data_IF_225166400055
#
_entry.id   IF_225166400055
#
_cell.length_a   1.000
_cell.length_b   1.000
_cell.length_c   1.000
_cell.angle_alpha   90.00
_cell.angle_beta   90.00
_cell.angle_gamma   90.00
#
_symmetry.space_group_name_H-M   'P 1'
#
loop_
_entity.id
_entity.type
_entity.pdbx_description
1 polymer ?
#
# COMPACT_ATOMS: atom_id res chain seq x y z
N UNK A 1 -40.89 -3.06 -7.90
CA UNK A 1 -39.54 -1.45 -7.93
C UNK A 1 -40.03 -1.51 -6.31
N UNK A 2 -39.55 -1.91 -5.43
CA UNK A 2 -39.59 -1.28 -4.11
C UNK A 2 -38.54 -1.83 -2.92
N UNK A 3 -37.24 -2.20 -3.27
CA UNK A 3 -36.40 -2.43 -2.52
C UNK A 3 -35.03 -1.38 -2.20
N UNK A 4 -34.67 -0.24 -3.41
CA UNK A 4 -33.68 0.22 -2.97
C UNK A 4 -34.19 1.49 -1.85
N UNK A 5 -35.38 2.38 -2.03
CA UNK A 5 -35.56 3.27 -1.37
C UNK A 5 -35.08 2.69 0.01
N UNK A 6 -35.55 1.17 0.76
CA UNK A 6 -35.75 0.91 2.30
C UNK A 6 -34.31 1.54 2.91
N UNK A 7 -33.63 0.71 1.78
CA UNK A 7 -32.19 0.90 2.45
C UNK A 7 -31.31 2.27 2.75
N UNK A 8 -31.60 3.25 1.15
CA UNK A 8 -30.86 4.60 1.37
C UNK A 8 -31.53 5.64 2.59
N UNK A 9 -32.50 5.11 2.87
CA UNK A 9 -33.98 5.74 4.08
C UNK A 9 -32.93 5.69 5.58
N UNK A 10 -32.59 4.32 5.30
CA UNK A 10 -31.99 3.31 6.41
C UNK A 10 -30.31 4.38 7.01
N UNK A 11 -29.73 4.41 5.52
CA UNK A 11 -28.51 4.98 5.66
C UNK A 11 -28.12 6.47 6.62
N UNK A 12 -29.91 7.26 5.51
CA UNK A 12 -29.44 8.52 6.18
C UNK A 12 -30.35 8.71 7.36
N UNK A 13 -30.70 8.34 7.69
CA UNK A 13 -31.40 8.20 9.25
C UNK A 13 -30.23 7.74 10.27
N UNK A 14 -29.12 7.14 9.95
CA UNK A 14 -27.53 6.69 10.70
C UNK A 14 -27.08 7.24 10.79
N UNK A 15 -26.75 8.42 9.90
CA UNK A 15 -25.87 9.51 9.27
C UNK A 15 -26.05 10.26 9.97
N UNK A 16 -27.62 10.48 10.09
CA UNK A 16 -28.04 12.36 10.88
C UNK A 16 -27.69 12.11 12.15
N UNK A 17 -28.45 10.38 12.70
CA UNK A 17 -28.00 10.17 14.48
C UNK A 17 -26.34 10.32 14.87
N UNK A 18 -25.66 9.90 14.08
CA UNK A 18 -23.98 9.94 14.21
C UNK A 18 -23.25 11.43 14.23
N UNK A 19 -24.09 12.32 13.21
CA UNK A 19 -24.01 13.82 13.45
C UNK A 19 -24.03 14.59 14.74
N UNK A 20 -25.43 14.08 14.83
CA UNK A 20 -26.16 14.37 16.12
C UNK A 20 -25.32 14.05 17.51
N UNK A 21 -25.30 12.74 17.74
CA UNK A 21 -23.79 12.13 18.91
C UNK A 21 -22.83 13.33 18.20
N UNK A 22 -22.28 13.53 17.40
CA UNK A 22 -21.01 14.28 17.46
C UNK A 22 -21.12 15.99 17.60
N UNK A 23 -21.79 16.34 17.53
CA UNK A 23 -22.48 18.07 17.86
C UNK A 23 -23.36 17.80 19.28
N UNK A 24 -23.12 16.58 20.34
CA UNK A 24 -24.17 16.93 21.35
C UNK A 24 -25.02 16.06 21.69
N UNK A 25 -25.92 15.77 20.96
CA UNK A 25 -26.96 15.33 20.76
C UNK A 25 -26.83 13.72 21.18
N UNK A 26 -26.96 13.21 22.39
CA UNK A 26 -26.79 11.92 22.84
C UNK A 26 -27.86 11.36 23.97
N UNK A 27 -28.21 10.33 23.33
CA UNK A 27 -29.57 9.38 24.33
C UNK A 27 -28.79 8.92 25.54
N UNK A 28 -28.96 9.67 26.79
CA UNK A 28 -28.06 8.91 28.30
C UNK A 28 -28.64 7.76 28.72
N UNK A 29 -29.61 7.31 27.90
CA UNK A 29 -29.98 5.81 28.55
C UNK A 29 -30.01 4.43 27.51
N UNK A 30 -29.43 4.67 26.22
CA UNK A 30 -29.17 3.36 25.09
C UNK A 30 -27.78 3.11 25.46
N UNK A 31 -27.40 2.52 25.84
CA UNK A 31 -25.79 1.67 25.80
C UNK A 31 -25.80 0.99 24.89
N UNK A 32 -26.36 1.16 23.53
CA UNK A 32 -26.25 0.54 22.28
C UNK A 32 -25.30 1.21 21.42
N UNK A 33 -24.65 0.46 20.85
CA UNK A 33 -23.44 1.32 19.93
C UNK A 33 -24.07 1.47 18.73
N UNK A 34 -25.47 1.04 18.50
CA UNK A 34 -26.12 1.34 17.15
C UNK A 34 -27.79 1.56 17.12
N UNK A 35 -27.86 2.43 18.26
CA UNK A 35 -29.43 3.04 18.86
C UNK A 35 -29.36 3.82 17.98
N UNK A 36 -31.13 3.88 17.95
CA UNK A 36 -32.00 4.86 17.35
C UNK A 36 -31.67 5.95 17.74
N UNK A 37 -31.22 6.98 17.67
CA UNK A 37 -31.54 8.22 18.85
C UNK A 37 -33.29 8.33 18.99
N UNK A 38 -33.69 8.99 20.21
CA UNK A 38 -35.21 8.64 20.53
C UNK A 38 -35.62 10.07 20.13
N UNK A 39 -36.99 10.05 19.73
CA UNK A 39 -37.34 11.06 18.84
C UNK A 39 -37.24 12.78 20.09
N UNK A 40 -37.47 12.02 21.45
CA UNK A 40 -36.96 13.29 22.42
C UNK A 40 -35.45 14.36 22.12
N UNK A 41 -34.26 13.39 21.46
CA UNK A 41 -33.55 13.94 21.34
C UNK A 41 -33.43 14.89 19.67
N UNK A 42 -34.16 14.20 19.58
CA UNK A 42 -34.89 14.77 17.68
C UNK A 42 -35.05 16.54 18.17
N UNK A 43 -36.17 16.10 18.64
CA UNK A 43 -37.03 17.37 19.40
C UNK A 43 -36.09 18.02 20.07
N UNK A 44 -35.43 17.88 20.52
CA UNK A 44 -34.13 18.96 21.77
C UNK A 44 -33.74 19.52 20.78
N UNK A 45 -32.68 18.80 19.57
CA UNK A 45 -32.22 19.63 18.27
C UNK A 45 -33.27 20.47 17.83
N UNK A 46 -34.18 20.22 17.29
CA UNK A 46 -35.39 20.98 16.85
C UNK A 46 -35.47 22.26 17.48
N UNK A 47 -35.64 22.20 18.70
CA UNK A 47 -35.97 23.31 19.82
C UNK A 47 -34.57 24.58 19.70
N UNK A 48 -33.60 23.76 19.95
CA UNK A 48 -32.55 24.67 19.69
C UNK A 48 -32.15 25.24 18.78
N UNK A 49 -32.68 24.90 17.91
CA UNK A 49 -32.45 25.18 16.29
C UNK A 49 -33.54 26.13 15.84
N UNK A 50 -34.95 26.31 16.59
CA UNK A 50 -35.65 26.79 16.42
C UNK A 50 -36.78 26.19 14.70
N UNK A 51 -36.30 24.78 14.73
CA UNK A 51 -37.18 23.94 13.95
C UNK A 51 -38.43 23.60 14.30
N UNK A 52 -39.23 22.88 13.58
CA UNK A 52 -40.82 22.16 13.97
C UNK A 52 -40.43 21.08 14.51
N UNK A 53 -41.04 20.93 16.24
CA UNK A 53 -40.63 20.46 17.28
C UNK A 53 -41.26 18.64 16.77
N UNK A 54 -41.32 18.25 15.47
CA UNK A 54 -41.82 16.80 14.87
C UNK A 54 -41.14 15.76 15.69
N UNK A 55 -40.11 15.32 16.08
CA UNK A 55 -39.51 14.33 16.38
C UNK A 55 -38.79 13.54 15.51
N UNK A 56 -38.94 14.30 13.96
CA UNK A 56 -38.49 13.44 12.83
C UNK A 56 -37.46 13.69 11.54
N UNK A 57 -36.71 13.47 11.11
CA UNK A 57 -35.54 13.94 10.41
C UNK A 57 -36.01 14.38 9.17
N UNK A 58 -37.05 15.44 8.99
CA UNK A 58 -37.60 15.72 8.05
C UNK A 58 -36.26 16.50 7.03
N UNK A 59 -36.14 16.70 6.16
CA UNK A 59 -35.03 17.46 4.77
C UNK A 59 -34.60 19.04 5.91
N UNK A 60 -35.53 19.68 6.22
CA UNK A 60 -35.03 21.26 7.16
C UNK A 60 -34.07 20.66 7.93
N UNK A 61 -34.69 19.39 8.83
CA UNK A 61 -34.10 19.21 10.06
C UNK A 61 -32.56 18.38 9.92
N UNK A 62 -32.64 17.67 8.68
CA UNK A 62 -30.87 17.26 7.95
C UNK A 62 -30.25 18.33 7.79
N UNK A 63 -31.05 19.10 6.78
CA UNK A 63 -29.93 20.14 6.37
C UNK A 63 -28.90 20.79 7.63
N UNK A 64 -30.27 21.21 8.77
CA UNK A 64 -29.67 21.92 9.64
C UNK A 64 -28.45 21.11 10.89
N UNK A 65 -28.87 19.78 10.71
CA UNK A 65 -27.91 19.16 11.41
C UNK A 65 -26.42 19.10 10.50
N UNK A 66 -26.66 19.32 9.43
CA UNK A 66 -25.30 19.40 8.14
C UNK A 66 -24.54 20.44 8.46
N UNK A 67 -25.10 21.36 8.61
CA UNK A 67 -24.81 22.89 8.65
C UNK A 67 -23.81 22.80 10.20
N UNK A 68 -24.69 22.45 10.64
CA UNK A 68 -24.10 22.65 12.38
C UNK A 68 -22.81 21.41 12.75
N UNK A 69 -23.08 20.40 11.95
CA UNK A 69 -21.94 19.61 12.23
C UNK A 69 -20.65 19.92 11.58
N UNK A 70 -21.17 20.48 9.79
CA UNK A 70 -20.02 21.34 9.32
C UNK A 70 -18.79 22.35 9.98
N UNK A 71 -19.85 23.37 10.87
CA UNK A 71 -19.49 24.10 11.38
C UNK A 71 -18.54 23.79 12.46
N UNK A 72 -18.91 23.06 13.20
CA UNK A 72 -17.70 22.47 14.31
C UNK A 72 -16.79 21.86 13.76
N UNK A 73 -16.51 21.06 12.88
CA UNK A 73 -15.48 20.09 12.47
C UNK A 73 -14.84 20.42 11.54
N UNK A 74 -13.94 21.87 11.16
CA UNK A 74 -13.44 22.52 10.27
C UNK A 74 -12.89 23.90 10.74
N UNK A 75 -11.81 24.31 10.13
CA UNK A 75 -10.70 25.42 10.65
C UNK A 75 -12.10 26.32 11.28
N UNK A 76 -11.83 27.30 12.67
CA UNK A 76 -12.60 27.99 12.61
C UNK A 76 -13.87 27.34 13.94
N UNK A 77 -14.32 26.14 13.68
CA UNK A 77 -15.27 25.48 14.36
C UNK A 77 -14.98 25.80 15.98
N UNK A 78 -15.47 25.89 16.88
CA UNK A 78 -15.28 25.07 18.34
C UNK A 78 -16.88 25.06 18.64
N UNK A 79 -16.36 23.97 19.42
CA UNK A 79 -17.31 23.06 20.00
C UNK A 79 -16.81 22.22 21.10
N UNK A 80 -17.83 22.09 22.25
CA UNK A 80 -16.97 21.24 23.43
C UNK A 80 -16.62 19.68 22.81
N UNK A 81 -17.40 19.56 21.95
CA UNK A 81 -17.08 18.06 21.41
C UNK A 81 -15.67 17.82 20.14
N UNK A 82 -15.01 18.90 20.05
CA UNK A 82 -13.54 19.06 19.63
C UNK A 82 -12.90 18.37 20.37
N UNK A 83 -13.27 18.43 21.76
CA UNK A 83 -12.26 18.20 22.97
C UNK A 83 -11.86 16.17 22.76
N UNK A 84 -13.16 15.75 22.32
CA UNK A 84 -13.42 14.54 22.86
C UNK A 84 -12.46 13.68 20.83
N UNK A 85 -12.75 14.33 19.92
CA UNK A 85 -11.77 14.36 18.81
C UNK A 85 -10.46 14.30 19.21
N UNK A 86 -9.92 15.58 19.53
CA UNK A 86 -8.79 15.92 20.35
C UNK A 86 -8.28 14.66 21.00
N UNK A 87 -9.03 14.30 21.26
CA UNK A 87 -8.61 12.98 22.61
C UNK A 87 -8.80 11.54 22.10
N UNK A 88 -9.12 11.56 21.01
CA UNK A 88 -9.55 10.22 19.95
C UNK A 88 -7.87 10.51 19.46
N UNK A 89 -7.52 11.85 18.70
CA UNK A 89 -6.42 11.91 17.78
C UNK A 89 -5.12 11.52 18.70
N UNK A 90 -4.90 11.96 20.13
CA UNK A 90 -3.98 11.56 20.71
C UNK A 90 -3.77 9.96 21.23
N UNK A 91 -5.17 9.85 21.07
CA UNK A 91 -5.22 7.86 21.61
C UNK A 91 -4.52 7.12 20.06
N UNK A 92 -4.87 7.77 19.30
CA UNK A 92 -4.81 6.88 17.89
C UNK A 92 -3.08 7.20 17.24
N UNK A 93 -2.21 7.89 17.76
CA UNK A 93 -1.14 8.23 17.81
C UNK A 93 -1.01 9.81 16.92
N UNK A 94 -1.97 10.36 16.69
CA UNK A 94 -1.56 11.69 16.29
C UNK A 94 -1.56 13.08 17.67
N UNK A 95 -0.58 12.51 18.17
CA UNK A 95 -0.16 13.09 20.07
C UNK A 95 -0.52 14.29 19.55
N UNK A 96 0.25 15.16 20.77
CA UNK A 96 0.71 16.32 21.44
C UNK A 96 -0.32 17.69 20.76
N UNK A 97 -1.21 17.25 20.29
CA UNK A 97 -3.21 18.09 20.42
C UNK A 97 -3.48 18.39 21.99
N UNK A 98 -3.24 19.70 21.80
CA UNK A 98 -3.81 20.35 23.40
C UNK A 98 -5.46 20.39 23.33
N UNK A 99 -6.16 20.03 24.30
CA UNK A 99 -7.61 19.23 24.39
C UNK A 99 -8.39 20.91 24.42
N UNK A 100 -8.25 21.66 23.52
CA UNK A 100 -9.21 22.86 23.52
C UNK A 100 -10.72 22.58 22.84
N UNK A 101 -11.72 23.61 22.82
CA UNK A 101 -12.72 23.26 21.80
C UNK A 101 -12.47 23.87 20.94
N UNK A 102 -11.67 24.24 20.56
CA UNK A 102 -11.33 25.08 18.95
C UNK A 102 -10.53 24.12 17.76
N UNK A 103 -11.32 24.30 16.73
CA UNK A 103 -10.62 23.56 15.88
C UNK A 103 -10.03 24.39 14.85
N UNK A 104 -8.17 24.29 15.25
CA UNK A 104 -7.78 25.40 14.86
C UNK A 104 -6.71 24.27 13.96
N UNK A 105 -6.07 24.87 12.93
CA UNK A 105 -4.88 24.61 11.58
C UNK A 105 -4.21 24.01 12.17
N UNK A 106 -3.91 23.80 13.49
CA UNK A 106 -3.10 22.25 14.01
C UNK A 106 -3.98 20.99 13.87
N UNK A 107 -5.18 21.29 14.66
CA UNK A 107 -6.24 20.08 14.50
C UNK A 107 -6.54 19.97 12.85
N UNK A 108 -6.75 20.63 11.76
CA UNK A 108 -6.77 20.48 10.70
C UNK A 108 -5.51 19.60 10.02
N UNK A 109 -4.39 19.76 10.47
CA UNK A 109 -3.31 19.12 9.61
C UNK A 109 -3.11 17.93 10.76
N UNK A 110 -3.58 17.57 11.70
CA UNK A 110 -3.53 16.23 12.36
C UNK A 110 -4.77 15.17 11.48
N UNK A 111 -5.66 15.77 11.35
CA UNK A 111 -6.93 15.36 10.44
C UNK A 111 -6.30 14.83 9.42
N UNK A 112 -5.52 16.01 8.62
CA UNK A 112 -4.98 15.55 6.98
C UNK A 112 -4.01 14.46 7.11
N UNK A 113 -3.03 14.34 7.88
CA UNK A 113 -2.69 13.44 8.15
C UNK A 113 -3.09 11.84 8.82
N UNK A 114 -4.28 11.62 9.98
CA UNK A 114 -5.06 10.91 9.76
C UNK A 114 -5.72 10.34 8.50
N UNK A 115 -5.93 10.91 7.78
CA UNK A 115 -7.05 10.75 6.57
C UNK A 115 -5.39 10.32 5.80
N UNK A 116 -4.63 10.52 5.88
CA UNK A 116 -3.31 10.43 4.68
C UNK A 116 -2.99 8.59 5.17
N UNK A 117 -3.04 8.93 6.52
CA UNK A 117 -2.74 7.11 6.97
C UNK A 117 -3.84 6.14 6.83
N UNK A 118 -4.95 6.31 7.06
CA UNK A 118 -5.96 5.58 6.67
C UNK A 118 -6.78 5.31 5.26
N UNK A 119 -6.15 6.31 4.36
CA UNK A 119 -6.27 6.16 3.07
C UNK A 119 -7.69 6.83 2.77
N UNK A 120 -8.45 7.90 3.57
CA UNK A 120 -9.28 9.04 3.15
C UNK A 120 -9.01 10.01 2.08
N UNK A 121 -9.84 10.61 1.99
CA UNK A 121 -9.77 12.01 0.94
C UNK A 121 -9.38 12.85 1.91
N UNK A 122 -8.04 13.32 1.76
CA UNK A 122 -7.56 14.52 2.48
C UNK A 122 -8.23 15.98 2.28
N UNK A 123 -9.09 16.05 3.45
CA UNK A 123 -9.48 17.61 3.48
C UNK A 123 -9.36 18.51 4.45
N UNK A 124 -8.58 17.88 5.43
CA UNK A 124 -8.52 18.57 6.71
C UNK A 124 -9.82 18.63 7.26
N UNK A 125 -11.05 18.62 6.97
CA UNK A 125 -12.26 18.50 7.54
C UNK A 125 -12.65 17.34 8.31
N UNK A 126 -13.05 16.80 9.28
CA UNK A 126 -13.71 15.93 10.12
C UNK A 126 -14.62 15.79 9.31
N UNK A 127 -15.22 14.88 8.17
CA UNK A 127 -16.25 14.34 8.15
C UNK A 127 -16.74 12.90 8.91
N UNK A 128 -17.84 12.67 8.68
CA UNK A 128 -18.67 11.48 8.93
C UNK A 128 -17.63 10.44 8.73
N UNK A 129 -16.99 10.43 7.49
CA UNK A 129 -16.25 9.00 7.14
C UNK A 129 -14.96 9.18 7.96
N UNK A 130 -14.26 10.31 8.01
CA UNK A 130 -12.61 10.77 9.09
C UNK A 130 -13.26 9.97 10.46
N UNK A 131 -14.55 10.40 11.00
CA UNK A 131 -14.57 10.81 12.65
C UNK A 131 -15.31 9.13 12.74
N UNK A 132 -15.81 8.00 12.02
CA UNK A 132 -15.71 6.76 11.75
C UNK A 132 -14.58 5.87 11.80
N UNK A 133 -14.06 6.14 11.02
CA UNK A 133 -12.65 6.01 11.15
C UNK A 133 -11.90 5.72 12.52
N UNK A 134 -11.87 6.88 12.93
CA UNK A 134 -11.86 7.64 14.08
C UNK A 134 -12.47 6.71 15.47
N UNK A 135 -13.14 6.74 15.26
CA UNK A 135 -13.97 5.84 16.47
C UNK A 135 -13.53 4.28 16.37
N UNK A 136 -13.69 3.46 15.06
CA UNK A 136 -13.17 2.64 14.92
C UNK A 136 -11.91 2.05 15.28
N UNK A 137 -10.60 2.77 15.35
CA UNK A 137 -9.23 2.34 15.92
C UNK A 137 -9.57 2.79 17.06
N UNK A 138 -9.81 3.82 17.50
CA UNK A 138 -10.10 4.27 19.02
C UNK A 138 -10.75 2.64 20.06
N UNK A 139 -11.65 2.23 19.36
CA UNK A 139 -12.58 1.40 19.72
C UNK A 139 -12.32 -0.11 19.61
N UNK A 140 -11.07 -0.46 18.68
CA UNK A 140 -10.80 -1.77 18.16
C UNK A 140 -10.11 -2.35 19.72
N UNK A 141 -10.48 -3.83 19.66
CA UNK A 141 -10.43 -4.90 20.57
C UNK A 141 -8.86 -5.34 21.18
N UNK A 142 -8.73 -4.97 20.08
CA UNK A 142 -6.42 -5.24 20.21
C UNK A 142 -6.20 -4.21 20.53
N UNK A 143 -5.68 -3.92 21.86
CA UNK A 143 -5.52 -2.74 23.00
C UNK A 143 -5.13 -2.76 24.16
N UNK A 144 -4.33 -2.01 24.92
CA UNK A 144 -3.72 -2.34 26.03
C UNK A 144 -4.91 -3.00 26.94
N UNK A 145 -4.47 -4.17 27.84
CA UNK A 145 -5.49 -4.74 29.33
C UNK A 145 -7.11 -5.38 28.35
N UNK A 146 -6.79 -5.16 27.02
CA UNK A 146 -7.94 -6.38 26.60
C UNK A 146 -7.66 -7.77 26.38
N UNK A 147 -8.75 -8.45 26.10
CA UNK A 147 -8.70 -9.84 25.53
C UNK A 147 -9.23 -10.14 24.12
N UNK A 148 -8.96 -10.63 23.04
CA UNK A 148 -9.58 -10.84 21.98
C UNK A 148 -8.69 -12.35 21.24
N UNK A 149 -9.47 -12.96 20.25
CA UNK A 149 -9.31 -14.46 19.71
C UNK A 149 -8.30 -13.84 19.12
N UNK A 150 -7.99 -12.54 18.25
CA UNK A 150 -6.99 -12.55 17.20
C UNK A 150 -5.48 -12.07 17.94
N UNK A 151 -5.94 -11.57 19.22
CA UNK A 151 -4.09 -11.16 20.05
C UNK A 151 -3.03 -12.37 19.83
N UNK A 152 -3.45 -14.00 19.88
CA UNK A 152 -2.38 -14.52 19.92
C UNK A 152 -1.93 -15.19 18.34
N UNK A 153 -2.74 -14.53 17.43
CA UNK A 153 -2.34 -14.67 16.14
C UNK A 153 -1.58 -13.36 16.15
N UNK A 154 -2.19 -12.16 16.23
CA UNK A 154 -0.78 -11.03 15.99
C UNK A 154 0.39 -11.58 16.85
N UNK A 155 0.17 -11.56 17.87
CA UNK A 155 1.83 -12.16 18.52
C UNK A 155 2.55 -13.13 18.00
N UNK A 156 1.89 -14.38 17.51
CA UNK A 156 2.94 -14.97 16.37
C UNK A 156 3.41 -14.06 15.71
N UNK A 157 2.59 -13.58 14.39
CA UNK A 157 3.05 -12.81 13.16
C UNK A 157 4.58 -11.35 13.92
N UNK A 158 4.40 -10.79 15.12
CA UNK A 158 5.17 -10.20 15.31
C UNK A 158 6.58 -10.85 15.78
N UNK A 159 6.65 -12.63 16.31
CA UNK A 159 7.36 -13.41 17.02
C UNK A 159 7.95 -13.84 15.61
N UNK A 160 7.36 -13.84 13.96
CA UNK A 160 8.04 -14.78 13.57
C UNK A 160 8.51 -13.28 12.45
N UNK A 161 8.19 -12.01 12.47
CA UNK A 161 8.74 -10.84 12.22
C UNK A 161 10.45 -10.47 12.94
N UNK A 162 11.01 -10.81 13.82
CA UNK A 162 11.89 -10.51 14.31
C UNK A 162 11.88 -9.94 15.80
N UNK A 163 10.48 -9.40 16.05
CA UNK A 163 9.84 -8.76 17.74
C UNK A 163 10.27 -8.89 18.41
N UNK A 164 10.15 -11.07 19.02
CA UNK A 164 9.96 -11.01 19.44
C UNK A 164 10.48 -11.18 21.19
N UNK A 165 10.04 -12.85 21.51
CA UNK A 165 10.03 -12.82 23.34
C UNK A 165 8.80 -12.37 23.57
N UNK A 166 7.45 -12.41 22.71
CA UNK A 166 5.99 -12.26 23.18
C UNK A 166 5.68 -13.60 23.75
N UNK A 167 5.03 -13.73 24.60
CA UNK A 167 4.53 -14.68 25.40
C UNK A 167 2.58 -14.55 24.59
N UNK A 168 2.48 -15.66 23.81
CA UNK A 168 1.74 -15.84 23.18
C UNK A 168 0.00 -16.36 23.97
N UNK A 169 -1.13 -15.45 24.65
CA UNK A 169 -1.51 -15.38 24.90
C UNK A 169 -2.96 -14.50 24.40
N UNK A 170 -4.17 -14.79 24.32
CA UNK A 170 -5.35 -13.72 24.07
C UNK A 170 -5.07 -12.76 24.69
N UNK A 171 -4.66 -12.69 25.73
CA UNK A 171 -3.99 -11.10 26.84
C UNK A 171 -3.72 -10.03 26.11
N UNK A 172 -3.41 -8.68 25.62
CA UNK A 172 -2.61 -7.67 25.12
C UNK A 172 -2.17 -6.75 26.09
N UNK A 173 -0.99 -7.03 26.91
CA UNK A 173 -0.31 -6.51 28.10
C UNK A 173 0.61 -5.32 27.26
N UNK A 174 0.98 -4.42 28.54
CA UNK A 174 2.40 -3.62 28.10
C UNK A 174 3.65 -4.25 27.79
N UNK A 175 4.00 -5.48 27.79
CA UNK A 175 5.08 -5.74 26.55
C UNK A 175 4.70 -5.83 25.26
N UNK A 176 3.76 -6.54 24.97
CA UNK A 176 2.93 -6.95 24.04
C UNK A 176 2.75 -5.07 23.28
N UNK A 177 2.33 -4.23 23.40
CA UNK A 177 2.06 -2.74 23.12
C UNK A 177 3.05 -2.19 22.67
N UNK A 178 4.67 -2.47 24.24
CA UNK A 178 5.77 -2.52 23.21
C UNK A 178 6.19 -2.63 22.17
N UNK A 179 6.14 -4.14 21.95
CA UNK A 179 6.51 -4.81 20.54
C UNK A 179 5.76 -4.13 19.12
N UNK A 180 4.39 -3.75 19.91
CA UNK A 180 3.38 -3.27 18.41
C UNK A 180 3.84 -2.06 18.07
N UNK A 181 4.09 -1.31 18.73
CA UNK A 181 4.66 0.19 18.61
C UNK A 181 5.97 0.00 17.94
N UNK A 182 7.05 -1.05 18.31
CA UNK A 182 8.34 -1.03 17.90
C UNK A 182 7.79 -1.16 16.27
N UNK A 183 7.10 -2.12 16.14
CA UNK A 183 6.15 -2.95 14.70
C UNK A 183 5.88 -1.31 13.98
N UNK A 184 4.91 -0.72 14.35
CA UNK A 184 4.28 0.00 13.77
C UNK A 184 5.15 1.26 13.06
N UNK A 185 6.18 1.85 14.17
CA UNK A 185 7.36 2.77 13.87
C UNK A 185 8.46 2.28 12.49
N UNK A 186 8.65 1.13 12.55
CA UNK A 186 9.76 0.41 11.95
C UNK A 186 9.40 0.47 10.50
N UNK A 187 7.53 0.69 10.10
CA UNK A 187 6.93 0.11 9.09
C UNK A 187 6.16 1.62 8.81
N UNK A 188 6.49 2.85 9.69
CA UNK A 188 5.81 4.35 8.80
C UNK A 188 4.81 4.28 9.10
N UNK A 189 3.45 3.53 10.15
CA UNK A 189 2.36 3.52 10.23
C UNK A 189 1.86 4.01 11.62
N UNK A 190 1.07 4.75 12.10
CA UNK A 190 0.79 5.16 13.26
C UNK A 190 1.16 4.58 14.56
N UNK A 191 1.63 4.96 15.37
CA UNK A 191 2.38 4.82 16.74
C UNK A 191 1.47 4.98 17.86
N UNK A 192 0.17 3.87 17.82
CA UNK A 192 -0.51 4.36 19.29
C UNK A 192 -0.24 2.60 19.65
N UNK A 193 -0.13 1.65 19.44
CA UNK A 193 0.40 0.25 19.96
C UNK A 193 -1.44 -0.62 19.77
N UNK A 194 -2.65 0.09 19.27
CA UNK A 194 -3.25 -0.60 18.74
C UNK A 194 -2.85 -2.07 17.97
N UNK A 195 -3.75 -2.72 17.94
CA UNK A 195 -3.99 -3.62 16.67
C UNK A 195 -5.23 -3.79 15.58
N UNK A 196 -5.27 -2.65 15.68
CA UNK A 196 -6.22 -1.99 13.90
C UNK A 196 -6.24 -2.57 13.06
N UNK A 197 -7.59 -2.38 11.97
CA UNK A 197 -6.95 -3.08 10.45
C UNK A 197 -5.79 -2.58 9.92
N UNK A 198 -5.43 -1.32 10.02
CA UNK A 198 -4.05 -0.79 9.08
C UNK A 198 -3.20 -1.51 9.44
N UNK A 199 -2.59 -2.00 10.92
CA UNK A 199 -1.37 -2.80 11.75
C UNK A 199 -1.93 -4.15 11.27
N UNK A 200 -2.99 -4.62 11.43
CA UNK A 200 -2.80 -6.07 11.32
C UNK A 200 -2.58 -6.74 9.52
N UNK A 201 -3.32 -5.44 8.78
CA UNK A 201 -3.04 -5.65 7.60
C UNK A 201 -1.19 -5.39 7.01
N UNK A 202 -0.56 -4.49 7.74
CA UNK A 202 0.62 -4.57 7.67
C UNK A 202 1.57 -5.63 8.27
N UNK A 203 1.27 -5.70 9.14
CA UNK A 203 1.69 -7.09 9.71
C UNK A 203 1.58 -8.41 9.13
N UNK A 204 0.60 -8.20 8.09
CA UNK A 204 0.22 -9.83 7.49
C UNK A 204 1.36 -9.50 5.77
N UNK A 205 1.34 -8.27 5.39
CA UNK A 205 2.00 -7.85 4.32
C UNK A 205 3.54 -7.93 4.38
N UNK A 206 3.87 -7.27 6.07
CA UNK A 206 5.43 -7.97 6.40
C UNK A 206 5.69 -9.47 6.41
N UNK A 207 4.58 -10.35 6.77
CA UNK A 207 4.88 -11.50 6.73
C UNK A 207 5.26 -12.69 5.34
N UNK A 208 4.51 -11.74 4.63
CA UNK A 208 4.18 -12.28 2.92
C UNK A 208 5.49 -11.84 2.74
N UNK A 209 5.45 -10.86 2.45
CA UNK A 209 7.09 -10.39 1.77
C UNK A 209 8.58 -9.67 2.47
N UNK A 210 9.12 -10.60 1.66
CA UNK A 210 10.86 -10.43 2.24
C UNK A 210 11.12 -9.31 1.47
N UNK A 211 11.79 -8.64 1.88
CA UNK A 211 12.87 -7.56 0.99
C UNK A 211 14.24 -7.73 1.61
N UNK A 212 15.51 -8.18 0.20
CA UNK A 212 16.61 -8.28 0.73
C UNK A 212 17.40 -7.63 -0.36
N UNK A 213 17.86 -5.94 0.10
CA UNK A 213 18.66 -5.01 -0.77
C UNK A 213 20.03 -5.35 -0.85
N UNK A 214 21.10 -4.98 -1.66
CA UNK A 214 22.44 -5.38 -2.06
C UNK A 214 22.30 -3.78 -3.01
N UNK A 215 23.28 -3.15 -2.52
CA UNK A 215 23.63 -2.11 -2.82
C UNK A 215 24.63 -2.16 -3.34
N UNK A 216 25.07 -1.79 -4.80
CA UNK A 216 26.16 -1.85 -5.96
C UNK A 216 26.81 -0.21 -6.15
N UNK A 217 27.98 -0.23 -5.66
CA UNK A 217 28.47 1.26 -5.83
C UNK A 217 29.22 0.90 -7.30
N UNK A 218 29.21 1.96 -7.80
CA UNK A 218 29.39 2.04 -8.92
C UNK A 218 30.32 3.64 -9.00
N UNK A 219 31.68 3.40 -9.91
CA UNK A 219 32.69 4.58 -9.89
C UNK A 219 32.07 5.36 -11.02
N UNK A 220 31.50 6.40 -10.66
CA UNK A 220 30.27 7.07 -11.39
C UNK A 220 29.07 7.86 -10.57
N UNK A 221 29.82 9.22 -10.46
CA UNK A 221 28.45 10.11 -9.98
C UNK A 221 27.31 9.93 -10.46
N UNK A 222 26.03 10.56 -9.93
CA UNK A 222 25.00 10.67 -10.63
C UNK A 222 24.52 11.80 -11.66
N UNK A 223 25.21 12.81 -11.05
CA UNK A 223 25.22 13.83 -12.25
C UNK A 223 26.02 13.42 -13.70
N UNK A 224 27.22 13.13 -13.75
CA UNK A 224 28.26 12.31 -14.75
C UNK A 224 27.27 11.31 -15.82
N UNK A 225 26.53 10.43 -14.45
CA UNK A 225 25.46 9.55 -15.46
C UNK A 225 24.19 10.19 -16.03
N UNK A 226 23.31 11.40 -15.68
CA UNK A 226 22.73 11.95 -16.57
C UNK A 226 23.18 12.61 -17.48
N UNK A 227 24.82 13.17 -17.52
CA UNK A 227 25.28 13.97 -18.65
C UNK A 227 25.67 12.96 -19.42
N UNK A 228 25.82 12.16 -19.38
CA UNK A 228 26.51 10.54 -20.23
C UNK A 228 25.17 10.27 -21.17
N UNK A 229 23.56 10.05 -20.78
CA UNK A 229 22.36 10.03 -20.83
C UNK A 229 22.31 10.88 -21.87
N UNK A 230 22.44 12.32 -21.72
CA UNK A 230 21.97 12.99 -22.47
C UNK A 230 22.50 13.24 -23.38
N UNK A 231 23.60 13.21 -23.44
CA UNK A 231 24.36 13.08 -24.60
C UNK A 231 24.11 12.23 -25.80
N UNK A 232 23.97 11.31 -25.43
CA UNK A 232 22.98 9.99 -26.73
C UNK A 232 21.73 10.11 -27.23
N UNK A 233 21.12 11.69 -27.48
CA UNK A 233 20.18 11.55 -28.03
C UNK A 233 18.77 10.63 -28.15
N UNK A 234 19.27 9.59 -27.71
CA UNK A 234 18.27 8.15 -27.60
C UNK A 234 17.05 8.03 -26.61
N UNK A 235 17.17 9.00 -25.52
CA UNK A 235 15.92 9.16 -24.71
C UNK A 235 15.25 10.30 -25.73
N UNK A 236 13.74 9.07 -25.71
CA UNK A 236 12.76 10.05 -26.52
C UNK A 236 11.46 9.33 -25.69
N UNK A 237 11.09 8.48 -24.54
CA UNK A 237 10.19 8.34 -24.08
C UNK A 237 11.04 8.12 -22.53
N UNK A 238 10.08 8.25 -21.72
CA UNK A 238 10.29 7.49 -19.95
C UNK A 238 9.01 6.86 -19.39
N UNK A 239 9.36 6.31 -18.49
CA UNK A 239 8.51 5.57 -17.44
C UNK A 239 7.52 6.32 -16.51
N UNK A 240 6.59 6.41 -16.40
CA UNK A 240 5.60 7.40 -15.44
C UNK A 240 4.37 7.41 -15.25
N UNK A 241 3.81 7.36 -13.85
CA UNK A 241 2.56 7.09 -13.54
C UNK A 241 1.77 7.91 -14.22
N UNK A 242 0.36 7.29 -14.11
CA UNK A 242 -1.20 7.40 -14.56
C UNK A 242 -1.24 8.43 -13.80
N UNK A 243 -1.80 9.95 -13.81
CA UNK A 243 -2.62 10.50 -12.82
C UNK A 243 -3.93 9.86 -12.75
N UNK A 244 -4.52 9.50 -13.42
CA UNK A 244 -6.04 9.04 -13.25
C UNK A 244 -5.71 7.57 -12.78
N UNK A 245 -5.36 6.44 -12.89
CA UNK A 245 -4.94 5.15 -12.47
C UNK A 245 -3.79 4.76 -11.89
N UNK A 246 -3.04 5.06 -11.29
CA UNK A 246 -2.06 5.04 -11.09
C UNK A 246 -0.53 4.02 -12.31
N UNK A 247 -1.09 3.60 -13.00
CA UNK A 247 -0.23 2.87 -13.94
C UNK A 247 0.83 3.39 -14.72
N UNK A 248 1.38 2.80 -14.59
CA UNK A 248 3.03 2.92 -15.70
C UNK A 248 2.86 3.00 -16.84
N UNK A 249 2.89 4.52 -17.65
CA UNK A 249 2.72 4.55 -18.94
C UNK A 249 4.15 5.08 -19.37
N UNK A 250 4.22 4.81 -20.42
CA UNK A 250 5.50 5.50 -21.56
C UNK A 250 4.76 7.34 -21.78
N UNK A 251 5.50 8.00 -21.50
CA UNK A 251 5.47 9.58 -21.99
C UNK A 251 6.71 10.15 -22.76
N UNK A 252 6.69 10.60 -23.43
CA UNK A 252 7.48 11.46 -24.48
C UNK A 252 8.53 12.21 -23.52
N UNK A 253 9.59 12.39 -23.32
CA UNK A 253 10.84 13.15 -22.00
C UNK A 253 10.19 14.81 -21.97
N UNK A 254 9.94 15.14 -23.38
CA UNK A 254 9.44 16.67 -23.56
C UNK A 254 8.40 17.18 -22.79
N UNK A 255 7.51 15.69 -23.02
CA UNK A 255 6.47 16.20 -22.57
C UNK A 255 6.16 16.21 -20.68
N UNK A 256 7.30 15.52 -20.36
CA UNK A 256 7.05 15.43 -18.57
C UNK A 256 8.05 17.05 -17.83
N UNK A 257 7.49 17.48 -16.93
CA UNK A 257 8.12 18.38 -16.11
C UNK A 257 9.37 18.08 -14.91
N UNK A 258 9.77 16.43 -15.34
CA UNK A 258 10.74 15.92 -14.58
C UNK A 258 11.97 15.62 -15.56
N UNK A 259 13.22 15.72 -14.55
CA UNK A 259 14.56 15.81 -15.30
C UNK A 259 14.82 14.01 -15.39
N UNK A 260 15.84 13.92 -16.80
CA UNK A 260 15.84 12.33 -16.53
C UNK A 260 16.90 11.86 -15.33
N UNK A 261 17.12 12.78 -14.59
CA UNK A 261 17.55 12.40 -12.71
C UNK A 261 16.47 11.80 -12.36
N UNK A 262 15.72 12.25 -12.38
CA UNK A 262 14.69 11.53 -11.52
C UNK A 262 14.18 9.86 -12.03
N UNK A 263 14.39 9.73 -13.23
CA UNK A 263 14.56 7.75 -13.41
C UNK A 263 15.32 7.08 -13.12
N UNK A 264 16.46 8.18 -12.99
CA UNK A 264 17.99 7.38 -13.33
C UNK A 264 18.63 7.59 -11.68
N UNK A 265 17.76 8.25 -11.05
CA UNK A 265 17.84 8.44 -9.08
C UNK A 265 17.13 6.88 -8.46
N UNK A 266 17.92 6.16 -8.07
CA UNK A 266 17.45 5.26 -7.33
C UNK A 266 16.52 4.90 -5.95
N UNK A 267 16.77 6.53 -5.86
CA UNK A 267 16.22 6.73 -4.10
C UNK A 267 14.64 7.54 -4.54
N UNK A 268 14.28 7.91 -5.93
CA UNK A 268 13.05 8.31 -6.32
C UNK A 268 12.05 6.97 -6.15
N UNK A 269 12.53 5.96 -6.29
CA UNK A 269 11.55 4.74 -7.07
C UNK A 269 11.87 3.46 -6.04
N UNK A 270 13.10 3.14 -4.97
CA UNK A 270 12.96 2.31 -3.98
C UNK A 270 11.42 1.90 -2.63
N UNK A 271 11.02 3.04 -2.76
CA UNK A 271 9.79 3.46 -1.82
C UNK A 271 8.73 3.15 -2.45
N UNK A 272 8.60 3.13 -3.74
CA UNK A 272 7.31 2.74 -4.53
C UNK A 272 7.31 1.18 -4.55
N UNK A 273 5.92 0.99 -4.52
CA UNK A 273 5.41 -0.69 -4.26
C UNK A 273 6.10 -1.52 -5.50
N UNK A 274 5.35 -0.65 -6.99
CA UNK A 274 5.83 -0.80 -8.25
C UNK A 274 7.36 -0.70 -9.19
N UNK A 275 7.76 0.77 -8.59
CA UNK A 275 9.04 1.21 -9.05
C UNK A 275 10.29 0.55 -8.68
N UNK A 276 10.22 -0.22 -7.13
CA UNK A 276 11.44 -0.55 -6.75
C UNK A 276 11.32 -2.53 -7.54
N UNK A 277 10.11 -2.90 -8.65
CA UNK A 277 10.55 -4.08 -9.07
C UNK A 277 11.82 -3.42 -10.31
N UNK A 278 12.17 -2.20 -10.67
CA UNK A 278 12.91 -2.40 -11.61
C UNK A 278 14.87 -2.42 -10.87
N UNK A 279 14.33 -3.10 -9.39
CA UNK A 279 15.95 -3.23 -9.09
C UNK A 279 15.93 -5.07 -8.53
N UNK A 280 14.63 -5.82 -8.79
CA UNK A 280 14.71 -7.00 -9.07
C UNK A 280 15.54 -7.63 -10.10
N UNK A 281 16.52 -8.60 -8.82
CA UNK A 281 17.38 -9.85 -9.15
C UNK A 281 16.88 -10.51 -10.02
N UNK A 282 16.76 -10.57 -11.59
CA UNK A 282 16.39 -11.69 -12.11
C UNK A 282 17.26 -12.98 -12.64
N UNK A 283 18.58 -12.91 -11.74
CA UNK A 283 19.37 -14.06 -11.59
C UNK A 283 19.10 -14.57 -10.27
N UNK A 284 18.19 -14.41 -9.23
CA UNK A 284 18.47 -14.83 -8.31
C UNK A 284 17.02 -15.81 -7.94
N UNK A 285 17.24 -17.36 -7.91
CA UNK A 285 16.12 -18.04 -8.14
C UNK A 285 15.61 -17.95 -6.23
N UNK A 286 14.92 -18.99 -5.88
CA UNK A 286 13.92 -19.30 -4.42
C UNK A 286 13.20 -17.72 -4.22
N UNK A 287 12.75 -16.92 -4.73
CA UNK A 287 11.38 -16.15 -4.31
C UNK A 287 10.66 -16.35 -3.93
N UNK A 288 9.90 -17.06 -4.07
CA UNK A 288 8.61 -17.98 -3.99
C UNK A 288 8.80 -19.68 -3.69
N UNK A 289 7.78 -20.21 -3.21
CA UNK A 289 7.29 -21.81 -2.89
C UNK A 289 6.82 -22.22 -4.17
N UNK A 290 6.87 -23.44 -4.16
CA UNK A 290 5.90 -24.83 -5.47
C UNK A 290 4.28 -24.43 -4.93
N UNK A 291 4.19 -24.05 -3.85
CA UNK A 291 2.53 -24.40 -3.93
C UNK A 291 1.78 -22.82 -4.05
N UNK A 292 2.61 -21.74 -4.50
CA UNK A 292 2.46 -20.53 -4.69
C UNK A 292 2.64 -19.90 -6.87
N UNK A 293 3.54 -21.04 -6.98
CA UNK A 293 3.79 -21.44 -8.47
C UNK A 293 2.42 -22.10 -8.82
N UNK A 294 2.19 -23.29 -8.47
CA UNK A 294 1.08 -24.18 -8.50
C UNK A 294 -0.80 -23.44 -8.59
N UNK A 295 -0.48 -22.58 -7.91
CA UNK A 295 -1.81 -21.89 -7.22
C UNK A 295 -1.71 -20.89 -8.35
N UNK A 296 -1.08 -20.57 -8.83
CA UNK A 296 -0.79 -19.14 -9.73
C UNK A 296 -0.96 -20.04 -11.26
N UNK A 297 -0.61 -21.23 -11.54
CA UNK A 297 -0.52 -22.22 -12.54
C UNK A 297 -1.65 -22.89 -13.13
N UNK A 298 -2.18 -23.04 -12.09
CA UNK A 298 -3.61 -24.05 -11.79
C UNK A 298 -4.63 -24.00 -13.07
N UNK A 299 -4.40 -23.13 -13.82
CA UNK A 299 -5.65 -23.10 -15.49
C UNK A 299 -4.30 -22.40 -16.42
N UNK A 300 -2.94 -22.83 -16.26
CA UNK A 300 -2.26 -22.77 -17.45
C UNK A 300 -2.07 -23.86 -17.94
N UNK A 301 -2.98 -24.51 -18.62
CA UNK A 301 -2.84 -25.97 -19.87
C UNK A 301 -2.07 -26.87 -18.90
N UNK A 302 -0.85 -27.46 -19.35
CA UNK A 302 0.36 -27.97 -19.55
C UNK A 302 1.08 -27.81 -18.37
N UNK A 303 1.30 -26.73 -18.02
CA UNK A 303 2.00 -25.99 -16.60
C UNK A 303 1.11 -25.88 -15.19
N UNK A 304 -0.28 -26.53 -15.43
CA UNK A 304 -1.00 -26.84 -13.92
C UNK A 304 -0.33 -27.68 -13.20
N UNK A 305 0.21 -27.57 -12.02
CA UNK A 305 1.03 -28.03 -11.18
C UNK A 305 2.49 -28.10 -11.41
N UNK A 306 2.75 -27.36 -12.46
CA UNK A 306 4.97 -27.55 -12.76
C UNK A 306 5.69 -26.71 -11.93
N UNK A 307 5.22 -26.52 -10.81
CA UNK A 307 5.63 -25.19 -9.89
C UNK A 307 7.34 -25.79 -9.31
N UNK A 308 6.93 -27.01 -8.92
CA UNK A 308 8.58 -27.66 -8.95
C UNK A 308 9.42 -27.42 -9.73
N UNK A 309 8.97 -27.65 -11.31
CA UNK A 309 10.06 -27.88 -12.69
C UNK A 309 10.74 -26.64 -12.65
N UNK A 310 9.75 -25.98 -12.72
CA UNK A 310 9.96 -24.11 -12.84
C UNK A 310 11.07 -23.95 -11.71
N UNK A 311 10.59 -24.24 -10.52
CA UNK A 311 11.97 -23.95 -9.11
C UNK A 311 13.30 -24.91 -9.81
N UNK A 312 12.89 -26.05 -10.07
CA UNK A 312 14.20 -26.90 -10.46
C UNK A 312 15.16 -26.25 -11.22
N UNK A 313 14.31 -25.78 -12.52
CA UNK A 313 15.18 -25.07 -13.82
C UNK A 313 16.08 -23.93 -13.48
N UNK A 314 14.75 -23.45 -12.71
CA UNK A 314 15.44 -22.21 -12.50
C UNK A 314 16.39 -21.93 -11.27
N UNK A 315 16.78 -22.93 -10.85
CA UNK A 315 17.87 -22.49 -9.67
C UNK A 315 18.72 -23.66 -10.31
N UNK A 316 18.87 -24.62 -11.14
CA UNK A 316 19.87 -25.03 -11.89
C UNK A 316 20.57 -23.97 -13.33
N UNK A 317 19.61 -22.95 -13.94
CA UNK A 317 20.32 -21.94 -14.59
C UNK A 317 20.86 -20.22 -13.73
N UNK A 318 20.15 -20.57 -12.13
CA UNK A 318 20.12 -20.02 -11.42
C UNK A 318 19.67 -18.01 -12.42
N UNK A 319 17.90 -18.09 -12.20
CA UNK A 319 17.46 -17.10 -12.93
C UNK A 319 15.98 -17.06 -12.00
N UNK A 320 15.89 -16.06 -11.77
CA UNK A 320 14.27 -16.10 -11.21
C UNK A 320 13.13 -16.84 -11.95
N UNK A 321 12.62 -17.64 -10.84
CA UNK A 321 11.72 -18.45 -11.37
C UNK A 321 10.58 -17.68 -11.71
N UNK A 322 9.62 -16.62 -11.21
CA UNK A 322 8.53 -16.20 -11.56
C UNK A 322 8.82 -15.47 -12.94
N UNK A 323 10.41 -15.04 -13.43
CA UNK A 323 10.81 -14.40 -14.56
C UNK A 323 10.91 -15.36 -15.75
N UNK A 324 10.80 -16.83 -15.09
CA UNK A 324 11.67 -18.18 -15.99
C UNK A 324 9.71 -18.27 -16.62
N UNK A 325 8.95 -18.24 -15.31
CA UNK A 325 7.46 -18.99 -15.89
C UNK A 325 6.77 -17.80 -16.26
N UNK A 326 7.08 -16.66 -16.27
CA UNK A 326 6.41 -15.42 -17.67
C UNK A 326 6.60 -15.16 -18.68
N UNK A 327 7.94 -15.70 -18.78
CA UNK A 327 8.58 -15.88 -20.04
C UNK A 327 8.23 -17.28 -21.01
N UNK A 328 8.14 -18.21 -20.40
CA UNK A 328 7.19 -19.67 -20.55
C UNK A 328 6.19 -19.35 -21.42
N UNK A 329 5.02 -19.04 -20.05
CA UNK A 329 3.66 -18.56 -20.66
C UNK A 329 3.59 -18.00 -21.54
N UNK A 330 4.51 -16.44 -21.83
CA UNK A 330 3.86 -15.31 -22.94
C UNK A 330 4.30 -16.21 -24.42
N UNK A 331 5.16 -17.44 -24.75
CA UNK A 331 5.67 -18.02 -26.06
C UNK A 331 4.43 -19.40 -26.20
N UNK A 332 4.32 -19.52 -25.00
CA UNK A 332 3.37 -20.93 -25.26
C UNK A 332 1.46 -20.52 -25.18
N UNK A 333 0.99 -19.70 -25.34
CA UNK A 333 -0.02 -19.19 -24.90
C UNK A 333 -0.92 -19.62 -23.61
N UNK A 334 -0.04 -20.09 -22.91
CA UNK A 334 -0.67 -20.25 -21.33
C UNK A 334 -0.42 -21.70 -21.63
N UNK A 335 0.37 -22.26 -22.02
CA UNK A 335 1.19 -23.63 -22.29
C UNK A 335 -0.14 -24.70 -23.03
N UNK A 336 -1.33 -23.96 -23.59
CA UNK A 336 -1.97 -24.67 -24.37
C UNK A 336 -1.24 -25.37 -26.10
N UNK A 337 -0.42 -24.33 -26.60
CA UNK A 337 0.44 -25.15 -27.67
C UNK A 337 1.18 -25.98 -27.07
N UNK A 338 1.56 -26.65 -26.25
CA UNK A 338 2.49 -27.63 -25.94
C UNK A 338 2.15 -28.47 -25.25
N UNK A 339 3.21 -29.87 -26.18
CA UNK A 339 2.55 -31.10 -25.68
C UNK A 339 2.77 -31.91 -23.74
N UNK A 340 2.65 -32.04 -23.65
CA UNK A 340 2.10 -32.74 -22.02
C UNK A 340 3.63 -33.33 -21.74
N UNK A 341 4.38 -34.58 -22.80
CA UNK A 341 5.84 -35.01 -22.90
C UNK A 341 6.98 -34.14 -22.97
N UNK A 342 6.26 -32.96 -23.39
CA UNK A 342 7.44 -32.05 -23.54
C UNK A 342 7.76 -30.75 -22.51
N UNK A 343 7.20 -30.78 -21.64
CA UNK A 343 7.09 -29.54 -20.80
C UNK A 343 8.01 -29.30 -20.18
N UNK A 344 8.80 -30.10 -19.78
CA UNK A 344 10.39 -30.08 -18.44
C UNK A 344 10.93 -29.85 -19.96
N UNK A 345 11.28 -30.09 -20.68
CA UNK A 345 12.27 -29.90 -21.89
C UNK A 345 12.09 -28.43 -22.54
N UNK A 346 10.55 -27.83 -23.06
CA UNK A 346 10.10 -26.82 -22.67
C UNK A 346 10.51 -25.59 -21.75
N UNK A 347 10.58 -25.74 -20.65
CA UNK A 347 10.64 -25.29 -19.59
C UNK A 347 12.76 -25.16 -19.79
N UNK A 348 13.53 -25.93 -19.82
CA UNK A 348 14.98 -25.97 -20.12
C UNK A 348 14.93 -25.10 -20.98
N UNK A 349 14.85 -25.58 -21.99
CA UNK A 349 15.06 -24.43 -23.63
C UNK A 349 14.68 -23.38 -23.43
N UNK A 350 13.33 -22.36 -22.77
CA UNK A 350 13.73 -21.66 -22.31
C UNK A 350 14.45 -20.76 -21.62
N UNK A 351 14.81 -21.57 -20.26
CA UNK A 351 15.64 -20.99 -19.72
C UNK A 351 17.39 -20.54 -20.79
N UNK A 352 17.18 -21.54 -21.30
CA UNK A 352 18.86 -21.75 -22.12
C UNK A 352 18.71 -20.40 -22.96
N UNK A 353 17.42 -19.97 -23.26
CA UNK A 353 17.58 -18.67 -24.17
C UNK A 353 17.56 -17.57 -23.65
N UNK A 354 17.16 -17.26 -22.17
CA UNK A 354 17.02 -16.19 -21.46
C UNK A 354 18.48 -16.13 -20.91
N UNK A 355 19.23 -16.83 -20.56
CA UNK A 355 20.36 -16.62 -20.32
C UNK A 355 21.68 -16.66 -21.30
N UNK A 356 21.36 -17.04 -22.82
CA UNK A 356 22.10 -16.79 -23.85
C UNK A 356 21.65 -15.23 -24.45
N UNK A 357 20.79 -14.25 -23.75
CA UNK A 357 20.22 -13.58 -25.12
C UNK A 357 19.80 -12.44 -24.27
N UNK A 358 19.16 -12.77 -22.95
CA UNK A 358 18.09 -11.49 -22.53
C UNK A 358 19.35 -11.93 -20.89
N UNK A 359 19.73 -11.99 -19.97
CA UNK A 359 20.35 -11.77 -18.72
C UNK A 359 21.78 -12.57 -19.23
N UNK A 360 22.43 -11.28 -18.64
CA UNK A 360 24.02 -11.66 -18.77
C UNK A 360 24.21 -10.36 -17.33
N UNK A 361 25.66 -10.70 -17.01
CA UNK A 361 26.42 -9.83 -15.74
C UNK A 361 25.80 -7.99 -15.91
N UNK A 362 25.46 -7.82 -16.63
CA UNK A 362 25.43 -6.07 -17.08
C UNK A 362 23.92 -6.02 -17.09
N UNK A 363 22.96 -6.80 -17.07
CA UNK A 363 21.36 -7.17 -17.76
C UNK A 363 21.21 -8.20 -17.10
N UNK A 364 21.15 -8.22 -15.44
CA UNK A 364 20.25 -9.13 -14.06
C UNK A 364 19.00 -7.99 -13.25
N UNK A 365 19.26 -7.10 -13.51
CA UNK A 365 17.62 -6.04 -13.30
C UNK A 365 17.19 -5.20 -14.15
N UNK A 366 15.93 -5.05 -14.21
CA UNK A 366 15.79 -4.07 -15.22
C UNK A 366 16.20 -2.79 -15.08
N UNK A 367 16.66 -2.16 -14.32
CA UNK A 367 17.15 -1.14 -13.97
C UNK A 367 18.87 -1.11 -14.98
N UNK A 368 19.22 -2.39 -14.71
CA UNK A 368 21.16 -2.60 -15.10
C UNK A 368 20.30 -2.59 -16.88
N UNK A 369 19.62 -3.71 -17.09
CA UNK A 369 19.26 -3.71 -18.20
C UNK A 369 19.21 -2.42 -19.26
N UNK A 370 18.11 -1.24 -18.46
CA UNK A 370 17.97 0.01 -18.94
C UNK A 370 19.10 1.07 -18.92
N UNK A 371 19.74 1.15 -18.29
CA UNK A 371 20.70 2.17 -18.12
C UNK A 371 22.08 1.92 -17.76
N UNK A 372 22.12 0.74 -17.73
CA UNK A 372 23.70 0.09 -17.67
C UNK A 372 24.92 0.80 -16.78
N UNK A 373 24.70 1.38 -15.38
CA UNK A 373 25.51 2.17 -14.95
C UNK A 373 26.86 1.81 -14.40
N UNK A 374 27.15 0.21 -14.80
CA UNK A 374 28.56 -0.22 -15.06
C UNK A 374 29.12 -0.01 -16.70
N UNK A 375 28.53 -0.35 -17.87
CA UNK A 375 29.14 0.76 -19.18
C UNK A 375 29.70 2.26 -18.80
N UNK A 376 28.78 2.73 -18.18
CA UNK A 376 28.69 4.36 -18.02
C UNK A 376 29.69 4.64 -17.31
N UNK A 377 29.75 3.71 -16.01
CA UNK A 377 31.48 3.96 -15.51
C UNK A 377 32.54 3.84 -16.01
N UNK A 378 32.66 2.79 -16.30
CA UNK A 378 33.67 2.30 -17.61
C UNK A 378 34.42 2.85 -19.31
N UNK A 379 33.43 3.33 -19.75
CA UNK A 379 33.39 3.32 -20.81
C UNK A 379 32.93 5.08 -21.24
N UNK A 380 32.53 5.51 -20.19
CA UNK A 380 31.74 6.88 -20.54
C UNK A 380 30.94 7.10 -21.60
N UNK A 381 30.47 6.53 -22.25
CA UNK A 381 29.18 6.98 -22.81
C UNK A 381 27.91 5.65 -22.55
N UNK A 382 26.49 6.07 -23.36
CA UNK A 382 26.09 4.65 -23.66
C UNK A 382 26.06 3.85 -24.50
N UNK A 383 25.73 2.35 -23.80
CA UNK A 383 26.25 0.99 -24.45
C UNK A 383 24.88 0.54 -25.39
N UNK A 384 23.55 0.64 -24.61
CA UNK A 384 22.61 0.00 -25.12
C UNK A 384 21.61 0.83 -26.30
N UNK A 385 20.70 0.13 -26.71
CA UNK A 385 20.20 0.56 -27.99
C UNK A 385 18.30 1.05 -26.69
N UNK A 386 18.36 2.00 -26.62
CA UNK A 386 17.46 2.94 -25.33
C UNK A 386 15.95 2.31 -25.48
N UNK A 387 15.61 2.59 -27.05
CA UNK A 387 14.55 2.99 -27.57
C UNK A 387 13.26 1.29 -27.23
N UNK A 388 13.91 0.22 -27.70
CA UNK A 388 13.29 -1.16 -27.84
C UNK A 388 13.48 -1.59 -25.95
N UNK A 389 14.16 -0.99 -25.51
CA UNK A 389 14.82 -1.88 -24.31
C UNK A 389 13.88 -1.39 -22.88
N UNK A 390 13.16 -0.03 -23.78
CA UNK A 390 12.31 0.90 -22.53
C UNK A 390 10.98 0.00 -22.77
N UNK A 391 10.29 -0.26 -23.86
CA UNK A 391 8.78 -0.43 -24.20
C UNK A 391 8.95 -1.90 -23.70
N UNK A 392 9.80 -2.81 -23.57
CA UNK A 392 9.71 -4.25 -23.30
C UNK A 392 9.82 -4.24 -21.95
N UNK A 393 10.68 -3.13 -20.78
CA UNK A 393 11.10 -3.23 -19.42
C UNK A 393 9.88 -2.73 -18.89
N UNK A 394 9.41 -1.59 -19.65
CA UNK A 394 8.18 -1.69 -18.95
C UNK A 394 7.11 -2.68 -18.70
N UNK A 395 6.28 -3.18 -19.73
CA UNK A 395 5.59 -4.82 -19.57
C UNK A 395 6.35 -5.62 -18.55
N UNK A 396 7.66 -5.90 -18.89
CA UNK A 396 8.41 -6.81 -17.88
C UNK A 396 8.51 -6.86 -16.14
N UNK A 397 8.22 -4.93 -16.35
CA UNK A 397 8.38 -4.49 -14.55
C UNK A 397 6.84 -4.76 -14.28
N UNK A 398 5.62 -4.39 -14.96
CA UNK A 398 4.47 -4.71 -14.99
C UNK A 398 4.33 -5.98 -14.57
N UNK A 399 4.07 -6.83 -15.29
CA UNK A 399 4.10 -8.38 -15.43
C UNK A 399 4.58 -8.52 -13.96
N UNK A 400 5.42 -8.60 -14.10
CA UNK A 400 6.51 -9.11 -12.60
C UNK A 400 6.12 -8.42 -11.41
N UNK A 401 5.51 -7.29 -11.46
CA UNK A 401 4.90 -6.55 -10.24
C UNK A 401 3.58 -7.65 -9.63
N UNK A 402 2.40 -7.47 -10.90
CA UNK A 402 1.16 -8.04 -11.24
C UNK A 402 1.46 -9.42 -10.46
N UNK A 403 2.12 -10.72 -11.38
CA UNK A 403 2.51 -11.64 -11.21
C UNK A 403 2.77 -11.80 -9.40
N UNK A 404 3.70 -11.10 -8.81
CA UNK A 404 4.23 -11.20 -7.39
C UNK A 404 3.03 -10.85 -6.48
N UNK A 405 2.36 -10.06 -6.77
CA UNK A 405 0.67 -9.40 -5.93
C UNK A 405 0.31 -10.35 -5.89
N UNK A 406 -0.06 -11.29 -6.83
CA UNK A 406 -1.08 -12.63 -6.47
C UNK A 406 -0.60 -13.83 -5.82
N UNK A 407 0.71 -13.75 -4.93
CA UNK A 407 1.41 -15.12 -4.22
C UNK A 407 1.22 -14.62 -3.08
N UNK A 408 0.90 -15.58 -1.82
CA UNK A 408 0.36 -15.02 -0.53
C UNK A 408 2.01 -14.90 0.26
N UNK A 409 2.90 -14.98 -0.19
CA UNK A 409 4.50 -15.13 -0.40
C UNK A 409 5.34 -15.07 -0.90
N UNK A 410 6.29 -13.88 -0.52
CA UNK A 410 7.49 -14.23 -1.78
C UNK A 410 8.66 -13.18 -0.73
N UNK A 411 10.11 -13.64 -1.70
CA UNK A 411 11.44 -12.67 -1.28
C UNK A 411 11.31 -11.66 -2.70
N UNK A 412 11.92 -10.47 -2.53
CA UNK A 412 12.47 -9.95 -3.48
C UNK A 412 13.53 -9.51 -3.09
N UNK A 413 14.71 -9.68 -3.82
CA UNK A 413 16.10 -9.65 -4.34
C UNK A 413 16.25 -8.29 -5.00
N UNK A 414 16.45 -7.49 -4.03
CA UNK A 414 16.61 -6.52 -5.12
C UNK A 414 18.51 -5.88 -4.63
N UNK A 415 18.96 -5.64 -6.17
CA UNK A 415 20.41 -4.79 -6.58
C UNK A 415 19.83 -3.42 -7.10
N UNK A 416 20.53 -2.35 -5.68
CA UNK A 416 20.27 -1.14 -6.10
C UNK A 416 21.83 -0.25 -6.30
N UNK A 417 21.92 0.80 -7.72
CA UNK A 417 23.13 0.99 -7.69
C UNK A 417 22.92 2.20 -6.67
N UNK A 418 24.62 2.25 -6.25
CA UNK A 418 24.54 3.92 -5.62
C UNK A 418 25.54 4.26 -6.16
N UNK A 419 25.27 5.72 -6.99
CA UNK A 419 26.04 6.67 -7.23
C UNK A 419 27.32 7.23 -6.53
N UNK A 420 28.07 7.70 -6.45
CA UNK A 420 29.15 8.79 -5.80
C UNK A 420 28.44 9.95 -5.86
N UNK A 421 28.94 10.38 -4.36
CA UNK A 421 28.76 11.63 -4.04
C UNK A 421 29.73 12.83 -5.11
N UNK A 422 29.53 13.64 -4.78
CA UNK A 422 30.32 14.85 -6.01
C UNK A 422 31.39 15.41 -5.06
#
# INVERSE_FOLDING_TARGET
>A
MGLSSSSTLTSNVEVANQKLKWIGYEDKQERSLFGFLSAEVIQQFQRDYQLEESGDLDEQTNEKIDEVFTSIYRVGGEHHKVIDLKRYLNHIGFKEIHTSPKYDVYTESLIEQCQEAYGLPVTGCADMETLNKIEEVVFCPIQLNKRHSEVGSMKQKLNKLGYGRIKVTDKFGPFSVKKLKKFQHDYGIPVNGIGDELTLKTLNHALKFRQKVTFVNYALTLVEAVQIQQQSSSIKKVIEKSNEDERLILKDINAVHHNIEHYLNPSYHLNDEMGKFQFLDLTRPNTTTIEELDNFLADKGVFSNAGRVFIDVANQFGINEVYLMQHTLAVTNNGEDVDCDRLVTFVIQRAEHLKQHELNDHRHTLYNALWNPAAMAKEKQVINDFSVDMEENLVKLQTMYHIYRQFNSYTLYLEVPVYQQS
#
